data_IF_442853872504
#
_entry.id   IF_442853872504
#
_cell.length_a   1.000
_cell.length_b   1.000
_cell.length_c   1.000
_cell.angle_alpha   90.00
_cell.angle_beta   90.00
_cell.angle_gamma   90.00
#
_symmetry.space_group_name_H-M   'P 1'
#
loop_
_entity.id
_entity.type
_entity.pdbx_description
1 polymer ?
#
# COMPACT_ATOMS: atom_id res chain seq x y z
N UNK A 1 8.66 -12.56 3.44
CA UNK A 1 8.48 -11.45 3.52
C UNK A 1 7.83 -11.89 4.94
N UNK A 2 8.33 -11.13 6.06
CA UNK A 2 7.74 -10.81 7.46
C UNK A 2 6.65 -9.69 7.46
N UNK A 3 5.93 -10.24 8.43
CA UNK A 3 4.85 -8.55 8.93
C UNK A 3 5.54 -7.36 9.44
N UNK A 4 6.88 -7.71 10.05
CA UNK A 4 7.82 -6.46 10.38
C UNK A 4 8.31 -6.05 9.10
N UNK A 5 8.82 -6.74 8.22
CA UNK A 5 9.32 -5.80 7.24
C UNK A 5 8.22 -5.21 6.18
N UNK A 6 7.09 -5.79 6.41
CA UNK A 6 5.98 -5.24 5.58
C UNK A 6 5.63 -3.92 6.23
N UNK A 7 5.22 -3.78 7.73
CA UNK A 7 5.34 -2.30 8.44
C UNK A 7 6.75 -1.40 8.18
N UNK A 8 7.72 -1.79 7.74
CA UNK A 8 9.13 -0.72 7.20
C UNK A 8 8.91 -0.43 5.75
N UNK A 9 8.32 -1.39 4.87
CA UNK A 9 7.91 -0.90 3.55
C UNK A 9 6.73 0.14 3.84
N UNK A 10 5.72 -0.22 4.64
CA UNK A 10 4.87 0.69 4.48
C UNK A 10 5.13 1.91 5.10
N UNK A 11 5.97 2.25 6.70
CA UNK A 11 6.28 3.76 6.91
C UNK A 11 7.47 4.18 6.04
N UNK A 12 7.95 3.10 5.41
CA UNK A 12 8.71 4.10 4.10
C UNK A 12 7.80 4.87 3.12
N UNK A 13 6.89 3.82 2.70
CA UNK A 13 5.94 4.49 1.80
C UNK A 13 5.26 6.23 2.44
N UNK A 14 4.76 5.74 3.75
CA UNK A 14 4.22 6.91 4.37
C UNK A 14 4.95 8.23 4.35
N UNK A 15 6.37 7.67 4.68
CA UNK A 15 7.33 9.03 4.82
C UNK A 15 7.84 9.89 3.35
N UNK A 16 7.84 8.86 2.37
CA UNK A 16 7.96 9.02 0.86
C UNK A 16 6.77 10.10 0.28
N UNK A 17 5.20 10.06 1.00
CA UNK A 17 4.31 10.21 0.52
C UNK A 17 3.98 11.68 1.37
N UNK A 18 5.02 11.64 2.08
CA UNK A 18 4.63 13.12 3.22
C UNK A 18 5.54 13.99 2.64
N UNK A 19 6.85 13.26 2.25
CA UNK A 19 7.99 14.69 1.53
C UNK A 19 7.71 14.64 0.19
N UNK A 20 6.80 13.90 -0.48
CA UNK A 20 6.45 14.42 -2.15
C UNK A 20 5.00 15.25 -1.63
N UNK A 21 5.68 16.63 -1.38
CA UNK A 21 4.71 17.82 -1.78
C UNK A 21 3.82 18.14 -3.03
N UNK A 22 3.95 17.30 -3.84
CA UNK A 22 3.65 16.98 -5.26
C UNK A 22 2.19 15.72 -5.39
N UNK A 23 2.27 15.23 -4.39
CA UNK A 23 0.90 14.45 -4.44
C UNK A 23 -0.14 14.99 -4.21
N UNK A 24 -1.52 14.53 -5.16
CA UNK A 24 -2.72 15.21 -4.95
C UNK A 24 -3.05 14.99 -3.72
N UNK A 25 -3.47 15.47 -2.94
CA UNK A 25 -4.49 14.76 -1.55
C UNK A 25 -5.26 13.76 -1.72
N UNK A 26 -6.03 13.82 -2.90
CA UNK A 26 -6.66 12.51 -2.79
C UNK A 26 -6.17 10.98 -3.30
N UNK A 27 -4.62 11.04 -3.90
CA UNK A 27 -4.52 9.92 -3.73
C UNK A 27 -3.39 9.57 -2.38
N UNK A 28 -3.21 10.68 -1.78
CA UNK A 28 -2.33 10.53 -0.55
C UNK A 28 -3.76 9.77 0.53
N UNK A 29 -4.61 10.21 0.57
CA UNK A 29 -5.98 9.72 1.69
C UNK A 29 -6.36 8.47 1.12
N UNK A 30 -6.11 8.23 -0.21
CA UNK A 30 -6.43 6.75 -1.08
C UNK A 30 -5.38 5.84 -0.65
N UNK A 31 -4.30 6.14 -0.29
CA UNK A 31 -3.28 5.24 -0.13
C UNK A 31 -3.16 5.36 1.48
N UNK A 32 -3.38 6.21 2.38
CA UNK A 32 -2.96 5.99 3.79
C UNK A 32 -4.33 5.74 4.33
N UNK A 33 -5.50 5.34 3.58
CA UNK A 33 -6.76 4.51 4.34
C UNK A 33 -6.07 3.07 3.46
N UNK A 34 -5.60 3.06 2.27
CA UNK A 34 -5.11 1.50 1.93
C UNK A 34 -3.59 0.92 2.98
N UNK A 35 -3.11 1.43 3.69
CA UNK A 35 -2.22 1.35 4.45
C UNK A 35 -2.27 0.81 5.86
N UNK A 36 -3.26 1.82 5.90
CA UNK A 36 -4.32 1.62 7.66
C UNK A 36 -4.75 0.24 7.11
N UNK A 37 -5.46 -0.45 6.27
CA UNK A 37 -6.29 -1.60 6.47
C UNK A 37 -5.11 -2.76 5.87
N UNK A 38 -4.01 -2.30 5.34
CA UNK A 38 -3.21 -3.19 5.49
C UNK A 38 -2.62 -3.38 7.23
N UNK A 39 -2.30 -2.66 7.42
CA UNK A 39 -1.80 -2.24 9.20
C UNK A 39 -2.54 -2.88 9.78
N UNK A 40 -4.04 -3.49 10.00
CA UNK A 40 -4.70 -3.57 10.69
C UNK A 40 -4.78 -4.93 10.15
N UNK A 41 -5.04 -5.64 8.70
CA UNK A 41 -5.10 -6.82 8.32
C UNK A 41 -3.65 -7.38 8.92
N UNK A 42 -2.48 -7.20 9.17
CA UNK A 42 -1.53 -7.47 9.75
C UNK A 42 -1.45 -7.97 10.67
N UNK A 43 -2.13 -7.04 11.83
CA UNK A 43 -2.20 -6.45 13.46
C UNK A 43 -3.18 -7.39 14.08
N UNK A 44 -4.22 -7.70 13.29
CA UNK A 44 -5.38 -8.38 13.80
C UNK A 44 -5.34 -9.78 12.70
N UNK A 45 -4.49 -10.51 12.42
CA UNK A 45 -4.65 -11.58 11.76
C UNK A 45 -6.09 -11.89 11.24
N UNK A 46 -7.26 -11.28 10.56
CA UNK A 46 -8.17 -11.60 10.37
C UNK A 46 -8.00 -11.01 8.70
N UNK A 47 -8.29 -12.25 8.06
CA UNK A 47 -8.17 -11.95 6.84
C UNK A 47 -9.37 -10.76 6.29
N UNK A 48 -8.95 -10.03 5.43
CA UNK A 48 -10.12 -9.00 4.57
C UNK A 48 -10.97 -10.25 3.55
N UNK A 49 -12.28 -9.48 4.20
CA UNK A 49 -13.45 -10.23 2.89
C UNK A 49 -13.22 -9.97 1.64
N UNK A 50 -12.87 -11.45 0.59
CA UNK A 50 -12.14 -11.44 -0.24
C UNK A 50 -12.92 -9.86 -1.53
N UNK A 51 -14.31 -9.79 -1.51
CA UNK A 51 -14.31 -8.34 -2.09
C UNK A 51 -13.50 -7.22 -2.00
N UNK A 52 -13.51 -6.69 -0.31
CA UNK A 52 -12.66 -5.63 0.11
C UNK A 52 -10.85 -6.44 -0.55
N UNK A 53 -10.79 -7.06 -0.56
CA UNK A 53 -9.16 -7.90 -1.13
C UNK A 53 -8.87 -7.56 -2.56
N UNK A 54 -10.17 -7.80 -3.23
CA UNK A 54 -10.33 -7.54 -4.97
C UNK A 54 -10.01 -6.00 -5.04
N UNK A 55 -10.59 -5.07 -4.19
CA UNK A 55 -11.17 -4.08 -4.25
C UNK A 55 -9.77 -2.96 -4.06
N UNK A 56 -8.70 -3.80 -2.98
CA UNK A 56 -7.63 -3.18 -2.84
C UNK A 56 -6.60 -3.50 -3.49
N UNK A 57 -6.84 -4.79 -4.02
CA UNK A 57 -5.48 -4.64 -5.08
C UNK A 57 -5.88 -4.65 -6.33
N UNK A 58 -7.13 -4.01 -6.76
CA UNK A 58 -6.98 -3.28 -7.77
C UNK A 58 -6.83 -2.07 -8.12
N UNK A 59 -7.01 -0.97 -6.09
CA UNK A 59 -6.97 0.16 -6.23
C UNK A 59 -5.57 0.51 -5.66
N UNK A 60 -4.84 -0.72 -5.37
CA UNK A 60 -3.05 -0.54 -5.64
C UNK A 60 -2.52 -0.45 -7.00
N UNK A 61 -3.16 -1.54 -7.84
CA UNK A 61 -2.65 -1.61 -9.04
C UNK A 61 -2.94 -0.41 -9.93
N UNK A 62 -3.70 0.27 -9.75
CA UNK A 62 -4.31 1.78 -10.07
C UNK A 62 -3.01 2.66 -9.72
N UNK A 63 -2.74 3.04 -8.19
CA UNK A 63 -2.37 3.84 -7.73
C UNK A 63 -0.70 3.64 -8.33
N UNK A 64 -0.30 2.10 -8.09
CA UNK A 64 1.24 2.10 -8.90
C UNK A 64 1.46 2.45 -10.08
N UNK A 65 0.23 2.60 -11.26
CA UNK A 65 0.52 2.69 -12.73
C UNK A 65 0.25 4.54 -12.26
N UNK A 66 -0.66 5.45 -11.70
CA UNK A 66 -0.15 6.82 -11.76
C UNK A 66 0.93 7.33 -10.77
N UNK A 67 1.30 6.46 -10.06
CA UNK A 67 2.98 7.09 -9.20
C UNK A 67 4.32 6.03 -9.84
N UNK A 68 4.20 4.82 -10.82
CA UNK A 68 5.12 5.17 -11.93
C UNK A 68 5.95 5.84 -12.71
N UNK A 69 4.63 6.58 -13.23
CA UNK A 69 4.61 8.02 -13.83
C UNK A 69 5.11 9.34 -13.56
N UNK A 70 4.66 9.68 -12.10
CA UNK A 70 5.08 10.87 -11.30
C UNK A 70 6.37 10.52 -9.81
N UNK A 71 6.21 9.40 -9.42
CA UNK A 71 7.12 9.01 -8.33
C UNK A 71 7.39 7.64 -8.56
N UNK A 72 8.33 7.12 -9.08
CA UNK A 72 8.67 5.99 -9.09
C UNK A 72 9.24 4.85 -7.93
N UNK A 73 9.74 5.98 -7.10
CA UNK A 73 10.05 5.06 -5.42
C UNK A 73 8.63 4.86 -4.95
N UNK A 74 7.56 5.44 -4.82
CA UNK A 74 6.19 5.53 -4.49
C UNK A 74 5.62 4.48 -5.05
N UNK A 75 5.91 4.06 -6.52
CA UNK A 75 5.04 3.24 -7.51
C UNK A 75 6.07 1.58 -6.84
N UNK A 76 7.43 1.48 -6.64
CA UNK A 76 8.30 0.31 -6.26
C UNK A 76 7.58 0.43 -4.70
N UNK A 77 7.07 0.82 -3.96
CA UNK A 77 7.29 0.91 -2.87
C UNK A 77 5.22 0.30 -2.58
N UNK A 78 4.84 0.52 -3.20
CA UNK A 78 3.36 -0.09 -3.28
C UNK A 78 3.09 -1.32 -3.63
N UNK A 79 3.89 -2.24 -5.13
CA UNK A 79 3.86 -3.21 -5.55
C UNK A 79 4.90 -4.13 -4.84
N UNK A 80 5.94 -3.28 -3.79
CA UNK A 80 6.80 -4.49 -2.42
C UNK A 80 5.10 -4.37 -1.68
N UNK A 81 4.53 -3.89 -1.29
CA UNK A 81 3.27 -4.03 -0.71
C UNK A 81 2.47 -5.08 -1.37
N UNK A 82 1.86 -5.25 -2.10
CA UNK A 82 1.06 -5.72 -3.13
C UNK A 82 1.97 -7.22 -2.89
N UNK A 83 3.23 -7.35 -3.29
CA UNK A 83 3.89 -8.68 -3.25
C UNK A 83 3.71 -9.53 -2.20
N UNK A 84 4.09 -8.53 -0.99
CA UNK A 84 4.15 -9.22 0.50
C UNK A 84 3.05 -9.82 0.43
N UNK A 85 1.62 -8.71 0.06
CA UNK A 85 0.22 -9.29 0.58
C UNK A 85 -0.20 -10.84 0.21
N UNK A 86 -0.03 -10.62 -1.63
CA UNK A 86 0.32 -11.78 -1.98
C UNK A 86 1.03 -13.12 -1.58
N UNK A 87 2.15 -12.75 -1.15
CA UNK A 87 3.00 -14.04 -0.57
C UNK A 87 2.41 -14.66 0.38
N UNK A 88 1.74 -13.86 1.29
CA UNK A 88 1.34 -13.78 2.69
C UNK A 88 0.00 -14.53 2.20
N UNK A 89 -0.51 -15.09 1.06
CA UNK A 89 -1.94 -15.45 0.94
C UNK A 89 -3.06 -15.04 1.09
N UNK A 90 -3.11 -13.34 1.39
CA UNK A 90 -3.93 -12.58 2.17
C UNK A 90 -4.06 -11.11 1.01
#
# INVERSE_FOLDING_TARGET
MNSEEMLEILKSLQDELEGAESIHPEHRRSLQKLTDEIQQTLSSGAPPSPADEQTLSQQMKQSIIEFEVRHPIIGGLVERLTDGLSAMGI
#
